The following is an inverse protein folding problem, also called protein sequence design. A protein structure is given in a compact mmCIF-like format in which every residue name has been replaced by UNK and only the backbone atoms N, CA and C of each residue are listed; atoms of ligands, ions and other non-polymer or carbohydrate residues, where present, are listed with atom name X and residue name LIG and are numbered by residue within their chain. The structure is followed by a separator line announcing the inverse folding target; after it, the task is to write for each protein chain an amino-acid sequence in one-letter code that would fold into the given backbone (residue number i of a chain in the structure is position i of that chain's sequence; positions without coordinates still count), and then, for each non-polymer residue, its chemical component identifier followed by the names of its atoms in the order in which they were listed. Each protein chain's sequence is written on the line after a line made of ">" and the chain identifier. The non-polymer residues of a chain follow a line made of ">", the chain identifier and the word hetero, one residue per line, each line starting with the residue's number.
data_IF_476295031487
#
_entry.id   IF_476295031487
#
_cell.length_a   1.000
_cell.length_b   1.000
_cell.length_c   1.000
_cell.angle_alpha   90.00
_cell.angle_beta   90.00
_cell.angle_gamma   90.00
#
_symmetry.space_group_name_H-M   'P 1'
#
loop_
_entity.id
_entity.type
_entity.pdbx_description
1 polymer ?
#
# COMPACT_ATOMS: atom_id res chain seq x y z
N UNK A 1 -6.09 32.93 18.55
CA UNK A 1 -7.14 33.35 18.37
C UNK A 1 -7.93 34.86 18.29
N UNK A 2 -7.50 34.90 17.14
CA UNK A 2 -8.30 36.57 16.71
C UNK A 2 -10.01 35.75 16.44
N UNK A 3 -11.03 36.14 16.89
CA UNK A 3 -12.31 36.07 16.21
C UNK A 3 -12.38 37.10 15.14
N UNK A 4 -12.73 36.55 13.92
CA UNK A 4 -13.47 37.63 12.63
C UNK A 4 -14.50 37.30 12.93
N UNK A 5 -15.31 38.52 12.99
CA UNK A 5 -16.59 38.93 12.80
C UNK A 5 -17.13 38.83 11.44
N UNK A 6 -17.70 38.14 10.77
CA UNK A 6 -18.31 38.66 9.37
C UNK A 6 -19.83 39.18 9.39
N UNK A 7 -19.39 40.32 9.36
CA UNK A 7 -20.41 41.59 8.72
C UNK A 7 -21.29 40.68 7.88
N UNK A 8 -22.72 40.36 7.88
CA UNK A 8 -23.32 40.12 6.64
C UNK A 8 -23.56 41.46 5.29
N UNK A 9 -22.75 41.19 3.86
CA UNK A 9 -22.56 42.65 3.33
C UNK A 9 -24.27 42.70 2.79
N UNK A 10 -24.77 43.56 2.81
CA UNK A 10 -25.77 44.22 2.62
C UNK A 10 -26.95 43.91 1.40
N UNK A 11 -27.82 42.94 1.49
CA UNK A 11 -28.54 42.58 0.29
C UNK A 11 -28.56 44.49 -0.63
N UNK A 12 -27.69 45.09 -1.33
CA UNK A 12 -28.40 46.36 -2.18
C UNK A 12 -29.63 45.85 -2.85
N UNK A 13 -30.37 46.41 -2.88
CA UNK A 13 -31.69 46.63 -3.63
C UNK A 13 -31.74 47.42 -4.93
N UNK A 14 -31.91 46.60 -5.82
CA UNK A 14 -31.87 46.28 -6.98
C UNK A 14 -32.78 47.95 -7.26
N UNK A 15 -32.65 48.98 -7.11
CA UNK A 15 -33.31 50.20 -7.49
C UNK A 15 -33.32 50.59 -8.83
N UNK A 16 -34.45 50.06 -9.88
CA UNK A 16 -34.51 50.14 -11.42
C UNK A 16 -34.56 51.43 -11.09
N UNK A 17 -34.01 52.34 -12.26
CA UNK A 17 -34.39 53.52 -12.85
C UNK A 17 -33.35 54.57 -12.49
N UNK A 18 -32.16 54.72 -13.32
CA UNK A 18 -31.37 55.85 -13.87
C UNK A 18 -29.95 54.70 -14.72
N UNK A 19 -30.78 55.36 -16.29
CA UNK A 19 -29.88 54.63 -16.93
C UNK A 19 -28.45 55.39 -16.39
N UNK A 20 -27.72 55.16 -15.63
CA UNK A 20 -26.39 55.65 -15.13
C UNK A 20 -25.12 55.17 -15.83
N UNK A 21 -25.32 56.09 -16.39
CA UNK A 21 -24.05 56.69 -17.47
C UNK A 21 -22.67 55.96 -16.84
N UNK A 22 -22.35 54.72 -17.77
CA UNK A 22 -21.58 54.35 -17.94
C UNK A 22 -19.68 55.12 -18.45
N UNK A 23 -19.17 55.48 -17.67
CA UNK A 23 -18.18 56.72 -18.24
C UNK A 23 -16.71 55.80 -17.93
N UNK A 24 -16.62 55.68 -17.24
CA UNK A 24 -15.62 54.28 -16.78
C UNK A 24 -15.68 52.79 -16.29
N UNK A 25 -14.68 51.68 -16.99
CA UNK A 25 -15.01 50.72 -15.91
C UNK A 25 -13.16 50.23 -15.71
N UNK A 26 -13.77 49.57 -14.39
CA UNK A 26 -12.48 49.00 -13.68
C UNK A 26 -12.15 47.29 -13.44
N UNK A 27 -11.43 47.22 -14.03
CA UNK A 27 -11.21 45.07 -14.10
C UNK A 27 -10.24 45.08 -12.31
N UNK A 28 -10.99 44.16 -12.20
CA UNK A 28 -10.26 43.69 -10.76
C UNK A 28 -10.00 42.29 -10.57
N UNK A 29 -8.95 41.37 -10.62
CA UNK A 29 -9.14 39.82 -10.47
C UNK A 29 -8.87 39.29 -9.49
N UNK A 30 -9.86 38.61 -8.49
CA UNK A 30 -9.80 37.86 -7.32
C UNK A 30 -9.30 36.27 -7.51
N UNK A 31 -8.54 35.63 -7.23
CA UNK A 31 -7.96 34.19 -7.70
C UNK A 31 -8.42 33.88 -9.38
N UNK A 32 -9.12 33.04 -9.68
CA UNK A 32 -9.63 32.75 -10.45
C UNK A 32 -11.00 33.97 -10.84
N UNK A 33 -12.11 34.84 -10.28
CA UNK A 33 -12.64 35.66 -10.62
C UNK A 33 -12.05 36.57 -11.33
N UNK A 34 -12.73 37.47 -12.43
CA UNK A 34 -12.36 38.55 -12.77
C UNK A 34 -13.95 39.33 -12.44
N UNK A 35 -14.14 40.52 -12.15
CA UNK A 35 -14.73 41.39 -11.84
C UNK A 35 -14.92 42.68 -12.63
N UNK A 36 -15.36 43.39 -13.24
CA UNK A 36 -16.05 44.64 -14.07
C UNK A 36 -17.03 45.26 -13.50
N UNK A 37 -16.83 46.59 -12.59
CA UNK A 37 -17.22 47.53 -12.20
C UNK A 37 -17.32 49.24 -12.65
N UNK A 38 -18.19 49.36 -12.45
CA UNK A 38 -18.15 51.10 -12.67
C UNK A 38 -18.56 51.59 -11.15
N UNK A 39 -18.02 52.73 -10.88
CA UNK A 39 -18.52 53.79 -9.72
C UNK A 39 -18.80 52.34 -8.73
N UNK A 40 -18.41 51.23 -8.45
CA UNK A 40 -18.39 50.14 -7.39
C UNK A 40 -19.58 49.41 -7.97
N UNK A 41 -20.66 49.49 -8.94
CA UNK A 41 -21.51 49.33 -9.65
C UNK A 41 -21.24 48.29 -10.70
N UNK A 42 -21.60 46.89 -10.26
CA UNK A 42 -21.65 45.90 -11.61
C UNK A 42 -21.60 45.88 -12.84
N UNK A 43 -21.00 45.54 -13.67
CA UNK A 43 -21.04 46.04 -15.07
C UNK A 43 -21.39 44.49 -15.57
N UNK A 44 -22.81 44.28 -16.30
CA UNK A 44 -23.28 43.13 -17.21
C UNK A 44 -22.84 43.32 -18.58
N UNK A 45 -22.50 41.73 -19.06
CA UNK A 45 -21.80 42.00 -20.45
C UNK A 45 -20.88 42.57 -21.11
N UNK A 46 -20.05 43.10 -20.03
CA UNK A 46 -18.82 43.51 -20.92
C UNK A 46 -18.20 42.24 -21.37
N UNK A 47 -16.97 42.63 -22.30
CA UNK A 47 -16.06 41.32 -23.15
C UNK A 47 -14.93 41.32 -21.98
N UNK A 48 -14.50 40.31 -21.87
CA UNK A 48 -13.50 39.95 -20.66
C UNK A 48 -12.46 39.11 -21.91
N UNK A 49 -11.30 39.99 -22.37
CA UNK A 49 -10.17 38.85 -23.17
C UNK A 49 -9.08 38.62 -22.00
N UNK A 50 -9.10 37.25 -21.36
CA UNK A 50 -7.70 36.94 -21.23
C UNK A 50 -6.40 36.44 -22.05
N UNK A 51 -5.50 36.60 -21.86
CA UNK A 51 -4.72 36.43 -22.78
C UNK A 51 -2.91 36.00 -21.84
N UNK A 52 -2.44 34.87 -22.00
CA UNK A 52 -1.32 34.89 -20.93
C UNK A 52 -0.24 35.64 -22.01
N UNK A 53 0.76 35.95 -21.20
CA UNK A 53 1.76 37.11 -21.05
C UNK A 53 3.17 35.77 -21.28
N UNK A 54 2.96 34.62 -20.83
CA UNK A 54 4.10 33.48 -21.15
C UNK A 54 4.01 33.25 -22.64
N UNK A 55 4.87 32.69 -23.45
CA UNK A 55 5.19 32.18 -24.39
C UNK A 55 4.86 30.43 -24.85
N UNK A 56 5.30 30.10 -23.34
CA UNK A 56 5.28 28.71 -22.64
C UNK A 56 3.67 28.35 -22.32
N UNK A 57 3.65 28.87 -21.52
CA UNK A 57 2.03 28.58 -20.90
C UNK A 57 1.15 29.33 -21.44
N UNK A 58 0.51 28.60 -22.64
CA UNK A 58 -0.72 28.93 -23.19
C UNK A 58 -2.28 28.92 -22.33
N UNK A 59 -2.75 30.38 -22.11
CA UNK A 59 -3.92 30.65 -21.20
C UNK A 59 -4.84 31.48 -22.00
N UNK A 60 -5.83 31.37 -22.62
CA UNK A 60 -6.59 32.33 -23.28
C UNK A 60 -8.51 32.22 -23.23
N UNK A 61 -8.71 32.86 -22.37
CA UNK A 61 -10.54 33.02 -22.28
C UNK A 61 -11.05 33.96 -22.80
N UNK A 62 -12.02 34.15 -23.90
CA UNK A 62 -13.18 34.95 -24.58
C UNK A 62 -14.45 34.78 -23.58
N UNK A 63 -14.61 35.70 -22.75
CA UNK A 63 -16.16 36.10 -22.11
C UNK A 63 -16.60 36.61 -21.91
N UNK A 64 -17.66 37.10 -21.37
CA UNK A 64 -18.60 38.05 -21.10
C UNK A 64 -19.13 37.97 -19.64
N UNK A 65 -18.83 39.17 -19.10
CA UNK A 65 -19.41 39.37 -17.20
C UNK A 65 -21.23 39.08 -17.27
N UNK A 66 -21.69 38.29 -15.96
CA UNK A 66 -22.75 38.22 -15.85
C UNK A 66 -23.30 38.99 -15.30
N UNK A 67 -24.54 38.81 -14.58
CA UNK A 67 -25.38 40.01 -13.73
C UNK A 67 -24.55 40.93 -12.80
N UNK A 68 -23.62 39.74 -12.52
CA UNK A 68 -22.67 40.43 -11.12
C UNK A 68 -21.51 41.27 -11.46
N UNK A 69 -21.50 41.21 -12.87
CA UNK A 69 -20.49 41.77 -13.24
C UNK A 69 -19.38 41.08 -13.03
N UNK A 70 -19.51 39.78 -13.35
CA UNK A 70 -18.29 38.62 -13.08
C UNK A 70 -18.10 37.31 -14.21
N UNK A 71 -17.13 37.22 -14.19
CA UNK A 71 -16.45 36.27 -14.90
C UNK A 71 -15.69 34.80 -14.41
N UNK A 72 -15.68 33.90 -14.27
CA UNK A 72 -15.39 32.49 -13.74
C UNK A 72 -14.33 32.67 -14.41
N UNK A 73 -12.73 32.26 -14.49
CA UNK A 73 -12.02 31.69 -15.30
C UNK A 73 -11.49 30.18 -14.91
N UNK A 74 -11.66 29.46 -15.98
CA UNK A 74 -10.62 28.37 -15.35
C UNK A 74 -9.72 27.78 -14.68
N UNK A 75 -9.62 26.85 -13.84
CA UNK A 75 -7.92 27.01 -13.08
C UNK A 75 -7.21 26.44 -13.97
N UNK A 76 -5.99 27.17 -14.22
CA UNK A 76 -4.59 27.22 -14.46
C UNK A 76 -3.94 25.67 -13.73
N UNK A 77 -3.00 24.67 -14.89
CA UNK A 77 -2.58 23.59 -14.90
C UNK A 77 -1.37 23.88 -13.87
N UNK A 78 -0.62 25.14 -14.48
CA UNK A 78 0.32 25.22 -13.72
C UNK A 78 0.18 27.33 -13.89
N UNK A 79 1.28 28.11 -12.48
CA UNK A 79 1.48 29.18 -12.29
C UNK A 79 1.65 29.98 -13.61
N UNK A 80 0.81 30.59 -14.16
CA UNK A 80 0.76 31.80 -14.78
C UNK A 80 0.08 33.21 -14.88
N UNK A 81 1.08 34.08 -15.54
CA UNK A 81 0.90 35.33 -15.63
C UNK A 81 -0.32 35.92 -16.84
N UNK A 82 -1.34 36.42 -16.51
CA UNK A 82 -2.15 36.84 -17.59
C UNK A 82 -2.82 38.60 -17.27
N UNK A 83 -2.88 38.81 -18.68
CA UNK A 83 -3.23 40.06 -18.79
C UNK A 83 -4.81 39.73 -19.09
N UNK A 84 -5.53 40.51 -18.59
CA UNK A 84 -7.08 40.71 -18.58
C UNK A 84 -7.48 41.93 -19.13
N UNK A 85 -7.99 41.81 -20.56
CA UNK A 85 -8.73 43.37 -20.73
C UNK A 85 -9.81 43.09 -20.90
N UNK A 86 -10.70 43.95 -20.03
CA UNK A 86 -12.12 44.30 -20.24
C UNK A 86 -12.91 44.97 -21.25
N UNK A 87 -13.86 45.34 -21.62
CA UNK A 87 -13.85 46.50 -22.82
C UNK A 87 -15.34 46.15 -22.67
N UNK A 88 -16.52 47.14 -23.02
CA UNK A 88 -17.75 47.70 -22.60
C UNK A 88 -18.29 48.78 -23.93
N UNK A 89 -19.06 48.41 -24.26
CA UNK A 89 -19.99 50.08 -25.48
C UNK A 89 -20.76 50.43 -24.42
N UNK A 90 -20.47 51.35 -24.16
CA UNK A 90 -21.88 52.05 -22.92
C UNK A 90 -22.86 53.02 -23.85
N UNK A 91 -24.37 53.23 -23.45
CA UNK A 91 -25.55 53.54 -24.29
C UNK A 91 -25.27 54.73 -25.00
N UNK A 92 -24.01 55.39 -25.08
CA UNK A 92 -23.80 56.50 -26.05
C UNK A 92 -22.66 55.85 -27.10
N UNK A 93 -22.69 54.81 -27.16
CA UNK A 93 -21.52 54.33 -28.34
C UNK A 93 -20.08 54.33 -27.85
N UNK A 94 -19.70 55.01 -26.99
CA UNK A 94 -18.39 55.20 -26.41
C UNK A 94 -17.74 53.38 -25.69
N UNK A 95 -16.31 53.02 -26.67
CA UNK A 95 -16.22 51.92 -25.99
C UNK A 95 -15.13 52.16 -25.06
N UNK A 96 -15.26 52.11 -23.54
CA UNK A 96 -14.38 51.98 -22.74
C UNK A 96 -13.92 50.47 -22.39
N UNK A 97 -12.56 50.74 -22.01
CA UNK A 97 -11.90 49.71 -21.63
C UNK A 97 -10.60 49.65 -20.68
N UNK A 98 -10.74 48.27 -19.97
CA UNK A 98 -9.78 48.22 -18.61
C UNK A 98 -8.46 47.39 -18.75
N UNK A 99 -7.68 47.38 -18.20
CA UNK A 99 -6.57 46.08 -18.36
C UNK A 99 -6.24 45.88 -17.06
N UNK A 100 -5.73 45.08 -16.86
CA UNK A 100 -4.79 44.24 -15.50
C UNK A 100 -4.32 43.10 -16.22
N UNK A 101 -2.92 43.17 -15.19
CA UNK A 101 -2.19 41.96 -15.03
C UNK A 101 -2.08 41.56 -13.90
N UNK A 102 -2.41 39.68 -13.86
CA UNK A 102 -2.58 38.67 -12.51
C UNK A 102 -1.59 37.71 -12.62
N UNK A 103 -1.58 36.84 -11.79
CA UNK A 103 -0.89 35.87 -11.67
C UNK A 103 -1.79 34.80 -10.82
N UNK A 104 -2.00 34.08 -11.99
CA UNK A 104 -3.29 32.75 -11.65
C UNK A 104 -2.23 31.48 -11.47
N UNK A 105 -2.74 31.37 -9.83
CA UNK A 105 -2.19 29.94 -9.59
C UNK A 105 -3.12 28.72 -9.53
N UNK A 106 -2.60 27.42 -9.70
CA UNK A 106 -3.27 26.46 -9.67
C UNK A 106 -3.82 25.82 -8.12
N UNK A 107 -5.00 25.44 -8.22
CA UNK A 107 -5.17 25.33 -6.79
C UNK A 107 -4.67 24.09 -6.01
N UNK A 108 -4.01 24.05 -5.07
CA UNK A 108 -3.17 23.64 -4.37
C UNK A 108 -3.95 21.72 -4.21
N UNK A 109 -3.41 20.82 -4.60
CA UNK A 109 -4.13 19.77 -4.76
C UNK A 109 -3.85 19.01 -3.71
N UNK A 110 -3.74 19.37 -2.19
CA UNK A 110 -2.59 18.71 -1.20
C UNK A 110 -2.03 17.35 -1.05
N UNK A 111 -2.15 16.58 -0.20
CA UNK A 111 -2.28 15.10 0.34
C UNK A 111 -2.44 14.32 -0.65
N UNK A 112 -2.09 13.31 -1.80
CA UNK A 112 -2.42 12.23 -2.37
C UNK A 112 -1.37 11.09 -2.00
N UNK A 113 -2.23 10.25 -2.22
CA UNK A 113 -1.30 8.84 -1.88
C UNK A 113 -1.59 7.81 -3.28
N UNK A 114 -1.03 7.47 -4.09
CA UNK A 114 -1.53 6.67 -4.82
C UNK A 114 -0.88 5.49 -5.26
N UNK A 115 -1.56 4.09 -5.52
CA UNK A 115 -0.74 3.07 -5.03
C UNK A 115 -1.37 2.14 -6.82
N UNK A 116 0.20 1.86 -7.03
CA UNK A 116 0.01 0.96 -8.48
C UNK A 116 0.59 -0.19 -8.22
N UNK A 117 -0.21 -1.48 -9.00
CA UNK A 117 0.61 -2.55 -8.57
C UNK A 117 0.68 -3.34 -10.46
N UNK A 118 1.73 -4.14 -10.33
CA UNK A 118 2.30 -4.15 -12.03
C UNK A 118 3.29 -5.43 -11.58
N UNK A 119 3.01 -6.10 -10.60
CA UNK A 119 3.95 -7.41 -9.97
C UNK A 119 3.79 -7.01 -8.75
N UNK A 120 4.93 -6.33 -8.43
CA UNK A 120 5.38 -5.74 -7.05
C UNK A 120 3.90 -4.25 -6.88
N UNK A 121 3.84 -3.78 -5.65
CA UNK A 121 3.18 -2.52 -5.09
C UNK A 121 4.07 -1.62 -4.71
N UNK A 122 3.73 -0.43 -6.09
CA UNK A 122 4.23 0.96 -5.64
C UNK A 122 3.49 1.44 -5.19
N UNK A 123 3.65 2.34 -3.88
CA UNK A 123 3.07 3.50 -2.76
C UNK A 123 3.56 4.66 -3.46
N UNK A 124 3.02 5.53 -3.90
CA UNK A 124 3.70 6.76 -3.68
C UNK A 124 2.88 8.12 -3.52
N UNK A 125 4.03 8.54 -2.49
CA UNK A 125 3.14 9.71 -1.42
C UNK A 125 3.62 10.93 -2.26
N UNK A 126 2.44 12.21 -2.66
CA UNK A 126 2.69 13.43 -3.41
C UNK A 126 1.75 14.47 -2.24
N UNK A 127 2.66 15.90 -2.31
CA UNK A 127 1.47 16.97 -1.60
C UNK A 127 1.80 17.99 -2.90
N UNK A 128 0.53 18.80 -3.74
CA UNK A 128 0.87 19.69 -4.39
C UNK A 128 1.56 19.04 -5.90
N UNK A 129 1.32 17.64 -6.16
CA UNK A 129 1.97 16.81 -7.28
C UNK A 129 3.56 16.68 -6.72
N UNK A 130 3.75 17.10 -5.59
CA UNK A 130 5.27 17.08 -5.45
C UNK A 130 5.57 15.56 -4.69
N UNK A 131 6.74 15.05 -5.38
CA UNK A 131 7.15 13.58 -4.41
C UNK A 131 7.60 14.27 -3.01
N UNK A 132 6.77 13.72 -1.96
CA UNK A 132 6.87 13.84 -0.30
C UNK A 132 8.31 12.26 0.34
N UNK A 133 8.76 12.73 0.36
CA UNK A 133 9.98 11.89 0.49
C UNK A 133 9.96 11.73 2.27
N UNK A 134 10.70 10.32 2.67
CA UNK A 134 10.58 10.52 4.84
C UNK A 134 8.79 10.70 4.72
N UNK A 135 7.52 10.85 4.15
CA UNK A 135 5.98 10.24 4.36
C UNK A 135 6.11 9.26 5.13
N UNK A 136 5.65 8.85 6.33
CA UNK A 136 4.76 8.03 6.99
C UNK A 136 3.80 7.20 6.55
N UNK A 137 4.00 5.51 5.60
CA UNK A 137 2.99 5.36 5.00
C UNK A 137 2.27 4.06 5.80
N UNK A 138 1.26 3.69 6.82
CA UNK A 138 0.63 3.17 7.43
C UNK A 138 -0.27 1.97 6.73
N UNK A 139 0.21 0.49 7.09
CA UNK A 139 -0.30 -0.17 5.86
C UNK A 139 -0.72 -1.50 6.36
N UNK A 140 -2.25 -1.27 6.24
CA UNK A 140 -3.31 -2.26 7.14
C UNK A 140 -4.61 -3.35 6.48
N UNK A 141 -4.57 -4.63 6.92
CA UNK A 141 -5.75 -4.86 5.81
C UNK A 141 -7.06 -4.41 6.54
N UNK A 142 -7.63 -4.25 5.44
CA UNK A 142 -9.45 -4.58 5.77
C UNK A 142 -9.97 -5.04 6.33
N UNK A 143 -9.68 -6.38 6.65
CA UNK A 143 -10.32 -7.68 6.88
C UNK A 143 -9.30 -7.71 8.23
N UNK A 144 -10.20 -8.07 9.36
CA UNK A 144 -9.34 -8.39 10.20
C UNK A 144 -8.86 -10.25 10.29
N UNK A 145 -9.22 -11.26 9.40
CA UNK A 145 -8.95 -12.22 9.28
C UNK A 145 -8.37 -12.16 8.02
N UNK A 146 -7.89 -11.22 7.20
CA UNK A 146 -6.70 -11.10 6.23
C UNK A 146 -5.34 -11.03 6.98
N UNK A 147 -4.38 -11.84 5.96
CA UNK A 147 -2.90 -11.61 6.54
C UNK A 147 -1.65 -10.67 5.51
N UNK A 148 -1.69 -9.89 5.63
CA UNK A 148 -0.68 -9.85 4.30
C UNK A 148 1.09 -9.42 4.69
N UNK A 149 1.61 -10.00 4.23
CA UNK A 149 2.85 -10.07 4.46
C UNK A 149 3.59 -9.13 5.30
N UNK A 150 3.67 -7.48 4.03
CA UNK A 150 4.09 -6.15 4.38
C UNK A 150 3.36 -5.34 4.97
N UNK A 151 2.60 -5.56 5.77
CA UNK A 151 1.73 -4.84 6.95
C UNK A 151 2.37 -4.13 8.22
N UNK A 152 2.33 -2.93 8.10
CA UNK A 152 3.44 -2.11 9.00
C UNK A 152 3.49 -0.95 8.87
N UNK A 153 4.19 -0.15 9.25
CA UNK A 153 4.54 1.37 9.31
C UNK A 153 6.32 1.19 8.51
N UNK A 154 5.62 2.31 7.25
CA UNK A 154 7.24 2.39 6.21
C UNK A 154 7.33 4.15 6.09
N UNK A 155 8.55 4.31 5.58
CA UNK A 155 8.86 5.68 5.36
C UNK A 155 9.33 5.99 3.49
N UNK A 156 8.34 6.71 2.58
CA UNK A 156 8.75 6.68 1.46
C UNK A 156 10.40 7.47 1.17
N UNK A 157 11.04 6.80 0.68
CA UNK A 157 12.34 7.16 -0.55
C UNK A 157 12.29 8.72 -0.99
N UNK A 158 13.38 8.90 -1.36
CA UNK A 158 13.89 9.92 -2.01
C UNK A 158 12.41 10.77 -2.91
N UNK A 159 11.95 9.56 -3.95
CA UNK A 159 11.41 10.00 -4.75
C UNK A 159 9.65 9.97 -4.44
N UNK A 160 9.64 9.90 -2.95
CA UNK A 160 8.08 9.75 -2.08
C UNK A 160 7.60 8.54 -2.10
N UNK A 161 8.44 7.47 -2.96
CA UNK A 161 7.72 5.55 -2.94
C UNK A 161 8.22 5.04 -1.95
N UNK A 162 7.41 3.91 -1.66
CA UNK A 162 7.97 2.84 -1.02
C UNK A 162 7.34 1.83 -2.21
N UNK A 163 8.12 0.63 -2.00
CA UNK A 163 7.90 -0.28 -2.84
C UNK A 163 7.57 -1.72 -1.62
N UNK A 164 6.23 -2.45 -1.81
CA UNK A 164 5.96 -3.97 -1.18
C UNK A 164 6.09 -5.14 -1.88
N UNK A 165 5.85 -6.21 -1.37
CA UNK A 165 5.15 -7.15 -1.98
C UNK A 165 4.32 -7.58 -2.36
N UNK A 166 3.59 -7.91 -3.62
CA UNK A 166 2.19 -8.73 -3.93
C UNK A 166 1.92 -9.50 -2.83
N UNK A 167 0.94 -9.61 -2.09
CA UNK A 167 0.40 -11.03 -1.31
C UNK A 167 1.14 -12.35 -2.11
N UNK A 168 1.11 -13.10 -1.33
CA UNK A 168 1.04 -14.60 -1.04
C UNK A 168 -0.61 -15.33 -1.36
N UNK A 169 -0.44 -15.67 -2.07
CA UNK A 169 -1.30 -16.79 -2.03
C UNK A 169 -2.04 -17.13 -3.26
N UNK A 170 -3.69 -17.63 -3.56
CA UNK A 170 -4.31 -17.50 -4.46
C UNK A 170 -5.45 -16.42 -4.38
N UNK A 171 -5.87 -15.77 -3.34
CA UNK A 171 -6.86 -14.53 -3.25
C UNK A 171 -6.04 -13.58 -3.14
N UNK A 172 -7.14 -12.30 -4.18
CA UNK A 172 -6.48 -10.83 -3.57
C UNK A 172 -6.57 -10.35 -2.05
N UNK A 173 -6.31 -9.62 -1.40
CA UNK A 173 -6.57 -8.73 0.04
C UNK A 173 -6.52 -7.23 -0.32
N UNK A 174 -7.69 -7.22 0.23
CA UNK A 174 -7.67 -5.22 0.51
C UNK A 174 -6.64 -5.12 1.83
N UNK A 175 -6.38 -4.13 1.05
CA UNK A 175 -5.14 -3.17 2.06
C UNK A 175 -5.29 -1.82 2.45
N UNK A 176 -5.68 -1.00 3.53
CA UNK A 176 -5.66 0.04 3.70
C UNK A 176 -4.39 0.46 3.52
N UNK A 177 -3.88 1.97 3.00
CA UNK A 177 -2.81 3.10 3.27
C UNK A 177 -3.34 4.32 4.02
N UNK A 178 -2.48 4.28 5.12
CA UNK A 178 -2.82 5.86 5.04
C UNK A 178 -1.29 6.40 5.69
N UNK A 179 -1.09 8.02 4.96
CA UNK A 179 0.10 8.66 5.32
C UNK A 179 -0.31 9.91 5.80
N UNK A 180 0.61 10.37 6.83
CA UNK A 180 0.68 11.36 7.52
C UNK A 180 2.26 12.35 7.33
N UNK A 181 1.73 13.61 6.86
CA UNK A 181 2.35 14.60 6.10
C UNK A 181 2.13 16.01 7.29
N UNK A 182 3.00 16.23 7.79
CA UNK A 182 2.85 17.75 8.62
C UNK A 182 1.30 18.36 9.05
N UNK A 183 0.50 17.09 9.77
CA UNK A 183 -0.48 17.35 10.35
C UNK A 183 -1.99 16.68 8.91
N UNK A 184 -1.64 17.04 7.84
CA UNK A 184 -2.26 16.31 7.13
C UNK A 184 -2.48 14.29 6.81
N UNK A 185 -3.64 13.90 6.77
CA UNK A 185 -3.50 12.72 6.66
C UNK A 185 -4.62 12.38 5.11
N UNK A 186 -4.23 11.23 5.10
CA UNK A 186 -5.02 10.58 3.60
C UNK A 186 -5.01 9.22 3.79
N UNK A 187 -6.05 8.94 3.30
CA UNK A 187 -6.46 6.69 3.28
C UNK A 187 -6.59 6.80 2.03
N UNK A 188 -6.36 5.64 1.62
CA UNK A 188 -6.58 5.03 0.09
C UNK A 188 -6.78 3.40 0.65
N UNK A 189 -7.57 3.07 0.08
CA UNK A 189 -7.71 1.18 -0.13
C UNK A 189 -7.59 0.41 -1.40
N UNK A 190 -6.97 -0.22 -1.44
CA UNK A 190 -6.79 -0.95 -2.72
C UNK A 190 -6.71 -2.43 -2.48
N UNK A 191 -7.56 -3.18 -3.56
CA UNK A 191 -7.02 -4.28 -3.49
C UNK A 191 -6.04 -5.02 -4.21
N UNK A 192 -5.26 -5.85 -3.52
CA UNK A 192 -3.76 -6.19 -4.05
C UNK A 192 -4.10 -7.49 -4.71
N UNK A 193 -4.23 -8.31 -5.83
CA UNK A 193 -3.49 -9.46 -6.59
C UNK A 193 -2.56 -9.84 -6.10
N UNK A 194 -2.69 -11.44 -5.66
CA UNK A 194 -1.30 -11.95 -5.88
C UNK A 194 -0.88 -12.41 -6.30
N UNK A 195 0.82 -12.26 -6.05
CA UNK A 195 2.13 -12.68 -6.88
C UNK A 195 1.48 -13.86 -7.41
N UNK A 196 1.93 -13.59 -9.30
CA UNK A 196 1.87 -14.71 -10.01
C UNK A 196 2.88 -15.64 -9.98
N UNK A 197 2.93 -17.45 -9.40
CA UNK A 197 4.28 -18.10 -9.75
C UNK A 197 3.78 -19.16 -10.57
N UNK A 198 5.17 -19.01 -11.25
CA UNK A 198 5.05 -20.82 -12.46
C UNK A 198 4.84 -21.75 -11.80
N UNK A 199 5.23 -21.85 -10.73
CA UNK A 199 5.12 -23.06 -9.85
C UNK A 199 5.40 -23.06 -8.31
N UNK A 200 4.69 -23.97 -8.06
CA UNK A 200 4.53 -24.04 -6.45
C UNK A 200 5.97 -24.43 -5.68
N UNK A 201 6.46 -24.51 -6.71
CA UNK A 201 8.30 -24.24 -5.86
C UNK A 201 8.58 -23.00 -5.86
N UNK A 202 8.40 -22.40 -6.69
CA UNK A 202 8.92 -20.79 -6.84
C UNK A 202 7.92 -20.42 -5.72
N UNK A 203 6.41 -20.19 -5.54
CA UNK A 203 5.74 -19.73 -4.81
C UNK A 203 6.55 -19.87 -2.88
N UNK A 204 6.69 -21.60 -2.57
CA UNK A 204 7.35 -21.72 -1.29
C UNK A 204 8.79 -21.04 -1.75
N UNK A 205 9.90 -20.60 -2.26
CA UNK A 205 10.68 -20.01 -2.88
C UNK A 205 10.74 -18.90 -1.92
N UNK A 206 10.17 -18.31 -2.96
CA UNK A 206 9.15 -16.83 -2.03
C UNK A 206 9.21 -16.60 -0.62
N UNK A 207 7.83 -17.01 -0.24
CA UNK A 207 7.53 -17.25 1.07
C UNK A 207 8.77 -17.49 1.48
N UNK A 208 9.60 -18.55 1.70
CA UNK A 208 10.82 -18.59 2.71
C UNK A 208 11.41 -17.44 2.51
N UNK A 209 11.69 -16.86 1.30
CA UNK A 209 12.40 -15.53 1.21
C UNK A 209 12.09 -14.49 1.94
N UNK A 210 10.80 -14.48 2.17
CA UNK A 210 10.39 -13.14 3.05
C UNK A 210 9.64 -13.84 4.69
N UNK A 211 9.41 -14.85 4.30
CA UNK A 211 9.75 -15.57 6.11
C UNK A 211 10.96 -15.61 6.39
N UNK A 212 12.42 -15.26 6.02
CA UNK A 212 13.45 -15.46 6.97
C UNK A 212 13.69 -13.66 7.90
N UNK A 213 13.16 -12.58 7.16
CA UNK A 213 13.34 -11.23 7.75
C UNK A 213 12.30 -11.40 8.62
N UNK A 214 11.21 -11.93 8.73
CA UNK A 214 9.89 -11.26 9.62
C UNK A 214 9.08 -12.76 10.34
N UNK A 215 9.50 -13.72 10.50
CA UNK A 215 9.29 -14.88 11.13
C UNK A 215 9.76 -14.97 12.69
N UNK A 216 8.69 -14.93 13.54
CA UNK A 216 8.65 -14.78 15.48
C UNK A 216 8.55 -16.44 15.58
N UNK A 217 9.56 -17.11 14.86
CA UNK A 217 9.28 -18.94 15.44
C UNK A 217 10.61 -19.43 14.30
N UNK A 218 10.33 -20.75 14.55
CA UNK A 218 11.36 -21.72 13.53
C UNK A 218 10.95 -21.97 12.40
N UNK A 219 11.81 -20.97 11.48
CA UNK A 219 10.98 -20.76 9.85
C UNK A 219 10.66 -22.12 9.61
N UNK A 220 11.57 -23.12 9.63
CA UNK A 220 10.93 -24.54 9.08
C UNK A 220 9.41 -24.86 9.52
N UNK A 221 8.88 -23.99 10.69
CA UNK A 221 7.25 -24.83 10.72
C UNK A 221 6.97 -23.91 10.13
N UNK A 222 6.65 -22.56 10.10
CA UNK A 222 6.07 -21.60 9.48
C UNK A 222 6.61 -22.08 8.01
N UNK A 223 7.35 -22.55 7.01
CA UNK A 223 7.54 -23.05 5.90
C UNK A 223 6.65 -24.16 5.78
N UNK A 224 6.57 -24.92 6.77
CA UNK A 224 5.91 -26.50 6.62
C UNK A 224 3.90 -26.43 6.90
N UNK A 225 3.62 -25.09 7.67
CA UNK A 225 2.47 -24.73 7.60
C UNK A 225 1.90 -24.42 5.99
N UNK A 226 2.97 -23.21 5.57
CA UNK A 226 2.48 -22.74 3.85
C UNK A 226 2.40 -23.73 2.96
N UNK A 227 3.08 -24.41 3.16
CA UNK A 227 3.36 -25.72 2.53
C UNK A 227 2.20 -26.72 2.31
N UNK A 228 1.67 -27.08 3.23
CA UNK A 228 0.31 -27.70 3.83
C UNK A 228 -0.81 -26.79 3.04
N UNK A 229 -1.19 -25.61 3.28
CA UNK A 229 -2.09 -25.41 3.30
C UNK A 229 -2.38 -24.76 1.65
N UNK A 230 -1.37 -24.37 1.12
CA UNK A 230 -1.11 -24.41 -0.52
C UNK A 230 -0.55 -25.34 -1.58
N UNK A 231 -0.36 -27.07 -0.34
CA UNK A 231 -0.03 -27.73 -1.39
C UNK A 231 -1.32 -27.95 -2.52
N UNK A 232 -1.39 -27.65 -3.92
CA UNK A 232 -2.01 -28.71 -5.18
C UNK A 232 -2.44 -29.85 -5.01
N UNK A 233 -1.28 -30.80 -4.31
CA UNK A 233 -1.56 -32.42 -4.17
C UNK A 233 -2.91 -32.50 -3.07
N UNK A 234 -3.71 -31.67 -2.27
CA UNK A 234 -3.84 -32.24 -1.29
C UNK A 234 -3.78 -33.02 -0.14
N UNK A 235 -2.94 -32.54 0.64
CA UNK A 235 -2.66 -33.33 1.47
C UNK A 235 -2.93 -34.00 2.46
N UNK A 236 -2.75 -35.75 2.65
CA UNK A 236 -3.44 -36.18 4.10
C UNK A 236 -3.14 -35.48 5.36
N UNK A 237 -4.23 -35.81 6.11
CA UNK A 237 -4.43 -35.54 7.57
C UNK A 237 -3.15 -35.34 8.41
N UNK A 238 -2.69 -36.54 8.40
CA UNK A 238 -0.89 -36.25 8.59
C UNK A 238 0.53 -35.90 8.43
N UNK A 239 -0.27 -35.20 7.36
CA UNK A 239 0.82 -34.40 6.64
C UNK A 239 1.11 -32.70 7.90
N UNK A 240 2.44 -32.60 7.87
CA UNK A 240 2.73 -31.50 8.77
C UNK A 240 4.39 -32.64 9.45
N UNK A 241 4.50 -31.15 10.24
CA UNK A 241 5.54 -30.97 11.17
C UNK A 241 5.04 -32.16 12.21
N UNK A 242 5.85 -33.31 12.88
CA UNK A 242 5.23 -33.92 13.91
C UNK A 242 5.19 -32.74 15.31
N UNK A 243 4.49 -33.09 16.20
CA UNK A 243 4.09 -32.72 17.62
C UNK A 243 4.98 -32.07 18.38
N UNK A 244 5.99 -33.04 17.99
CA UNK A 244 7.28 -33.05 19.18
C UNK A 244 8.27 -32.24 18.01
N UNK A 245 8.23 -30.97 16.77
CA UNK A 245 8.76 -30.65 16.09
C UNK A 245 8.97 -29.25 16.68
N UNK A 246 9.78 -28.78 17.72
CA UNK A 246 9.82 -27.54 18.41
C UNK A 246 11.02 -27.22 18.97
N UNK A 247 11.70 -26.64 19.15
CA UNK A 247 12.94 -26.18 19.95
C UNK A 247 12.69 -26.90 21.37
N UNK A 248 13.83 -27.72 21.98
CA UNK A 248 13.94 -28.85 23.08
C UNK A 248 13.52 -27.56 24.24
N UNK A 249 12.27 -28.00 24.90
CA UNK A 249 11.96 -26.82 25.79
C UNK A 249 13.39 -26.71 27.05
N UNK A 250 13.31 -25.24 27.26
CA UNK A 250 14.49 -24.95 28.57
C UNK A 250 13.37 -25.23 29.82
N UNK A 251 13.11 -26.36 30.07
CA UNK A 251 11.97 -26.57 31.41
C UNK A 251 12.96 -28.14 31.65
N UNK A 252 13.47 -27.87 32.86
CA UNK A 252 14.27 -28.85 33.77
C UNK A 252 14.26 -30.03 33.32
N UNK A 253 16.12 -30.20 34.00
CA UNK A 253 16.62 -31.65 33.70
C UNK A 253 15.60 -32.57 34.03
N UNK A 254 14.78 -33.86 33.66
CA UNK A 254 14.14 -34.99 33.28
C UNK A 254 14.90 -35.13 31.94
N UNK A 255 15.79 -36.67 31.99
CA UNK A 255 16.45 -37.00 31.11
C UNK A 255 15.60 -37.85 30.00
N UNK A 256 14.53 -37.26 29.04
CA UNK A 256 14.12 -37.72 27.57
C UNK A 256 15.17 -37.60 26.74
N UNK A 257 16.03 -37.89 26.93
CA UNK A 257 17.10 -37.86 25.56
C UNK A 257 16.56 -39.01 24.73
N UNK A 258 15.87 -38.42 23.44
CA UNK A 258 15.18 -39.43 22.72
C UNK A 258 16.31 -40.77 22.38
N UNK A 259 16.43 -41.91 23.42
CA UNK A 259 17.54 -43.05 22.67
C UNK A 259 17.38 -43.58 21.38
N UNK A 260 18.42 -43.67 20.73
CA UNK A 260 18.18 -44.26 19.27
C UNK A 260 17.13 -45.42 18.92
N UNK A 261 16.81 -45.37 18.19
CA UNK A 261 15.22 -46.28 17.96
C UNK A 261 15.67 -47.60 18.53
N UNK A 262 14.90 -48.50 19.26
CA UNK A 262 14.73 -49.67 20.02
C UNK A 262 15.70 -50.89 19.07
N UNK A 263 15.72 -50.50 17.92
CA UNK A 263 16.56 -51.38 17.02
C UNK A 263 18.26 -51.30 16.54
N UNK A 264 18.57 -50.00 17.40
CA UNK A 264 20.21 -49.89 17.19
C UNK A 264 20.53 -50.85 18.24
N UNK A 265 20.97 -51.58 18.13
CA UNK A 265 21.51 -52.81 19.23
C UNK A 265 22.74 -52.25 19.59
N UNK A 266 22.74 -51.38 20.44
CA UNK A 266 23.42 -51.01 22.03
C UNK A 266 24.88 -52.14 22.25
N UNK A 267 26.14 -51.96 21.97
CA UNK A 267 27.02 -52.81 22.73
C UNK A 267 26.82 -53.70 23.97
N UNK A 268 26.96 -54.81 24.35
CA UNK A 268 26.51 -55.37 25.46
C UNK A 268 27.74 -54.70 26.68
N UNK A 269 27.18 -54.49 27.62
CA UNK A 269 27.18 -53.74 28.53
C UNK A 269 27.57 -54.87 29.78
N UNK A 270 29.26 -54.86 30.36
CA UNK A 270 29.41 -55.99 30.83
C UNK A 270 28.95 -55.66 32.50
N UNK A 271 28.88 -56.65 33.05
CA UNK A 271 28.72 -56.77 34.96
C UNK A 271 27.20 -55.97 35.48
N UNK A 272 26.57 -57.09 36.53
CA UNK A 272 27.52 -57.53 37.86
C UNK A 272 26.23 -58.80 38.39
N UNK A 273 27.67 -59.76 39.56
CA UNK A 273 26.53 -60.78 39.89
C UNK A 273 25.01 -60.55 40.23
N UNK A 274 25.02 -61.80 40.56
CA UNK A 274 24.34 -62.64 42.04
C UNK A 274 23.98 -64.35 41.66
N UNK A 275 24.16 -64.79 42.59
CA UNK A 275 24.10 -66.17 42.44
C UNK A 275 22.93 -66.89 42.50
N UNK A 276 22.01 -67.80 42.58
CA UNK A 276 21.30 -68.93 43.38
C UNK A 276 22.44 -70.61 42.46
N UNK A 277 22.60 -71.23 43.22
CA UNK A 277 22.75 -72.82 42.44
C UNK A 277 21.37 -73.85 42.20
N UNK A 278 21.79 -74.58 41.47
CA UNK A 278 21.39 -76.03 40.94
C UNK A 278 21.98 -76.59 39.80
N UNK A 279 22.77 -77.62 40.32
CA UNK A 279 22.90 -79.02 39.59
C UNK A 279 21.95 -78.97 38.67
N UNK A 280 22.41 -79.97 37.16
CA UNK A 280 23.45 -81.35 37.31
C UNK A 280 23.68 -81.70 36.12
N UNK A 281 24.45 -82.05 35.87
CA UNK A 281 25.40 -83.15 34.94
C UNK A 281 25.31 -83.11 33.42
N UNK A 282 26.58 -83.42 33.06
CA UNK A 282 26.97 -84.35 31.95
C UNK A 282 27.05 -83.99 30.81
N UNK A 283 28.57 -83.45 30.37
CA UNK A 283 29.06 -84.34 29.10
C UNK A 283 28.37 -84.65 27.86
N UNK A 284 29.34 -84.50 26.98
CA UNK A 284 29.59 -84.77 25.93
C UNK A 284 29.23 -83.84 23.75
N UNK A 285 30.23 -83.59 23.29
CA UNK A 285 30.55 -83.81 22.31
C UNK A 285 29.54 -83.28 20.86
N UNK A 286 30.33 -82.40 20.66
CA UNK A 286 31.12 -82.31 18.91
C UNK A 286 29.98 -82.58 18.23
N UNK A 287 28.87 -81.96 17.05
CA UNK A 287 29.17 -82.41 15.78
C UNK A 287 28.81 -81.01 14.88
N UNK A 288 29.67 -80.41 14.25
CA UNK A 288 29.11 -80.03 12.86
C UNK A 288 27.86 -79.72 12.05
N UNK A 289 28.64 -78.40 11.48
CA UNK A 289 28.12 -78.27 9.79
C UNK A 289 27.46 -76.73 9.38
N UNK A 290 27.81 -76.00 8.64
CA UNK A 290 27.49 -75.51 7.50
C UNK A 290 27.02 -73.67 7.58
N UNK A 291 28.05 -72.99 7.31
CA UNK A 291 27.75 -71.91 6.47
C UNK A 291 26.43 -71.92 5.51
N UNK A 292 26.13 -70.76 5.69
CA UNK A 292 24.93 -69.84 4.69
C UNK A 292 24.51 -68.37 5.45
N UNK A 293 25.56 -67.88 4.75
CA UNK A 293 24.45 -66.51 3.62
C UNK A 293 23.73 -65.82 4.37
N UNK A 294 24.63 -64.72 3.97
CA UNK A 294 24.21 -63.52 3.60
C UNK A 294 23.51 -62.95 2.89
N UNK A 295 21.77 -62.77 2.99
CA UNK A 295 20.70 -63.25 2.14
C UNK A 295 19.74 -61.45 2.47
N UNK A 296 20.42 -60.25 2.78
CA UNK A 296 19.23 -59.51 3.09
C UNK A 296 18.11 -58.91 2.04
N UNK A 297 17.38 -60.15 1.93
CA UNK A 297 15.92 -59.37 1.07
C UNK A 297 15.24 -58.79 1.37
N UNK A 298 15.08 -57.73 0.24
CA UNK A 298 14.04 -56.57 0.54
C UNK A 298 12.56 -56.74 0.83
N UNK A 299 12.08 -55.81 1.74
CA UNK A 299 11.26 -55.52 2.72
C UNK A 299 9.76 -55.59 1.77
N UNK A 300 8.86 -57.38 2.12
CA UNK A 300 7.80 -57.30 1.55
C UNK A 300 6.85 -56.69 2.13
N UNK A 301 6.60 -55.00 1.43
CA UNK A 301 5.37 -54.46 1.00
C UNK A 301 4.97 -53.64 -0.11
N UNK A 302 6.02 -54.30 -1.54
CA UNK A 302 5.33 -53.75 -2.58
C UNK A 302 4.26 -54.94 -3.24
N UNK A 303 3.06 -54.72 -3.10
CA UNK A 303 2.00 -55.46 -4.07
C UNK A 303 1.06 -54.59 -4.72
N UNK A 304 0.37 -55.49 -5.96
CA UNK A 304 0.14 -54.47 -7.22
C UNK A 304 -0.86 -53.59 -7.23
N UNK A 305 -1.67 -52.56 -7.17
CA UNK A 305 -2.63 -51.99 -7.94
C UNK A 305 -3.36 -50.93 -7.71
#
# INVERSE_FOLDING_TARGET
>A
MMLSVLAPVGAATAETGDDEVIDEITVAVDDTVVTVTSNETAVENATVNVTSTDEDTPYAVDNMTDADGTVDLPEPEETVNVTVNASYENASGEELTDKTEETLEPEPKGLEISVEQNGDVVVTVTDNETAVSNATVDVSTVDENASYADEGTYTTGDNGTVGLDAPFGNESVEVAFNTTVDNESVETTKTLEPAEYDTFGSLVSAFVGNAQDDSDGPLGLTVANFVLEHNPGNAPDHAGPPSHAGPSGDGDEETDNQGPPEHAGGPPGEEDVDAEEADEDAETDEDDNSSQGNGGGPPSHAGPN
#
